data_IF_917092353859
#
_entry.id   IF_917092353859
#
_cell.length_a   1.000
_cell.length_b   1.000
_cell.length_c   1.000
_cell.angle_alpha   90.00
_cell.angle_beta   90.00
_cell.angle_gamma   90.00
#
_symmetry.space_group_name_H-M   'P 1'
#
loop_
_entity.id
_entity.type
_entity.pdbx_description
1 polymer ?
#
# COMPACT_ATOMS: atom_id res chain seq x y z
N UNK A 1 -16.99 -19.52 12.18
CA UNK A 1 -18.24 -18.79 12.15
C UNK A 1 -18.14 -18.14 10.64
N UNK A 2 -19.27 -18.37 10.16
CA UNK A 2 -19.61 -17.81 8.70
C UNK A 2 -19.29 -15.80 8.72
N UNK A 3 -19.32 -15.58 9.79
CA UNK A 3 -19.58 -13.98 10.42
C UNK A 3 -17.98 -13.70 10.05
N UNK A 4 -17.37 -14.61 10.51
CA UNK A 4 -15.97 -13.64 11.11
C UNK A 4 -15.13 -13.77 9.10
N UNK A 5 -15.85 -14.64 8.42
CA UNK A 5 -15.02 -14.73 7.48
C UNK A 5 -15.67 -13.81 6.32
N UNK A 6 -16.86 -13.37 6.68
CA UNK A 6 -17.34 -12.65 5.78
C UNK A 6 -16.90 -11.16 5.85
N UNK A 7 -16.89 -10.95 7.22
CA UNK A 7 -16.22 -9.47 7.96
C UNK A 7 -14.81 -9.39 7.25
N UNK A 8 -14.09 -10.24 7.33
CA UNK A 8 -12.94 -10.20 6.99
C UNK A 8 -12.58 -10.00 5.35
N UNK A 9 -13.17 -10.94 4.59
CA UNK A 9 -13.67 -10.37 3.10
C UNK A 9 -13.83 -9.06 3.06
N UNK A 10 -15.26 -8.27 3.61
CA UNK A 10 -15.03 -7.32 3.43
C UNK A 10 -14.41 -6.42 3.77
N UNK A 11 -13.61 -6.33 5.39
CA UNK A 11 -12.27 -5.37 5.10
C UNK A 11 -11.15 -5.72 4.39
N UNK A 12 -10.89 -6.71 3.49
CA UNK A 12 -10.04 -6.88 2.49
C UNK A 12 -10.18 -5.90 1.05
N UNK A 13 -11.46 -6.33 1.07
CA UNK A 13 -12.20 -5.47 -0.38
C UNK A 13 -11.57 -4.02 -0.14
N UNK A 14 -12.32 -3.67 1.13
CA UNK A 14 -12.27 -1.67 1.80
C UNK A 14 -10.59 -1.07 1.52
N UNK A 15 -9.85 -2.01 1.73
CA UNK A 15 -8.27 -1.89 1.63
C UNK A 15 -8.09 -2.13 0.60
N UNK A 16 -8.55 -2.89 -0.39
CA UNK A 16 -7.99 -3.31 -1.73
C UNK A 16 -8.56 -1.50 -2.30
N UNK A 17 -9.91 -1.42 -1.92
CA UNK A 17 -10.41 -0.14 -2.57
C UNK A 17 -9.52 0.92 -2.54
N UNK A 18 -9.33 0.92 -1.06
CA UNK A 18 -8.66 2.26 -0.30
C UNK A 18 -6.94 2.35 -1.38
N UNK A 19 -6.49 1.00 -1.43
CA UNK A 19 -5.62 1.07 -2.24
C UNK A 19 -5.04 1.47 -3.47
N UNK A 20 -5.98 1.43 -4.27
CA UNK A 20 -6.42 1.70 -5.57
C UNK A 20 -6.65 2.97 -5.83
N UNK A 21 -7.62 4.00 -4.71
CA UNK A 21 -7.78 5.37 -4.51
C UNK A 21 -6.47 5.87 -4.27
N UNK A 22 -5.49 5.46 -3.80
CA UNK A 22 -4.39 6.21 -2.99
C UNK A 22 -3.34 5.84 -4.19
N UNK A 23 -3.18 4.85 -5.20
CA UNK A 23 -2.59 4.71 -6.21
C UNK A 23 -2.76 5.67 -7.25
N UNK A 24 -4.37 5.54 -7.36
CA UNK A 24 -4.36 6.72 -8.29
C UNK A 24 -4.61 8.10 -8.34
N UNK A 25 -4.67 8.30 -7.12
CA UNK A 25 -4.14 10.05 -6.56
C UNK A 25 -2.65 9.95 -6.99
N UNK A 26 -2.05 8.88 -6.57
CA UNK A 26 -0.55 9.38 -6.67
C UNK A 26 -0.12 8.91 -8.37
N UNK A 27 -0.60 8.36 -8.99
CA UNK A 27 -0.54 8.68 -10.60
C UNK A 27 -0.92 9.82 -11.12
N UNK A 28 -1.94 10.56 -10.18
CA UNK A 28 -2.18 11.98 -10.92
C UNK A 28 -1.25 12.78 -10.56
N UNK A 29 -0.92 12.95 -9.51
CA UNK A 29 0.46 13.61 -9.33
C UNK A 29 1.67 13.56 -10.01
N UNK A 30 1.71 12.45 -10.46
CA UNK A 30 3.04 11.82 -11.07
C UNK A 30 2.23 12.67 -12.91
N UNK A 31 1.44 12.52 -13.20
CA UNK A 31 1.03 12.94 -14.64
C UNK A 31 1.09 14.34 -14.49
N UNK A 32 0.47 15.01 -12.89
CA UNK A 32 0.50 16.77 -13.41
C UNK A 32 1.77 17.50 -13.16
N UNK A 33 2.88 16.92 -12.73
CA UNK A 33 4.08 16.84 -12.30
C UNK A 33 4.86 17.18 -13.87
N UNK A 34 4.40 15.58 -14.82
CA UNK A 34 5.25 15.16 -15.76
C UNK A 34 4.37 16.46 -16.72
N UNK A 35 3.29 16.80 -16.90
CA UNK A 35 2.42 17.85 -17.38
C UNK A 35 3.08 19.17 -17.74
N UNK A 36 3.36 19.09 -16.66
CA UNK A 36 3.74 20.88 -15.95
C UNK A 36 5.21 21.32 -16.11
N UNK A 37 5.76 19.98 -16.07
CA UNK A 37 7.57 20.21 -16.90
C UNK A 37 8.01 20.56 -18.06
N UNK A 38 6.80 19.84 -18.77
CA UNK A 38 6.70 19.36 -20.00
C UNK A 38 6.13 21.22 -21.59
N UNK A 39 5.38 21.34 -20.30
CA UNK A 39 4.49 23.11 -20.69
C UNK A 39 5.78 23.88 -20.20
N UNK A 40 6.88 23.95 -19.15
CA UNK A 40 8.03 24.30 -18.81
C UNK A 40 8.89 24.60 -19.73
N UNK A 41 9.24 23.00 -20.32
CA UNK A 41 10.45 22.99 -21.64
C UNK A 41 9.75 23.83 -23.20
N UNK A 42 8.43 23.69 -22.89
CA UNK A 42 8.26 24.09 -24.17
C UNK A 42 8.28 25.90 -24.08
N UNK A 43 8.36 26.55 -22.96
CA UNK A 43 8.22 27.97 -22.53
C UNK A 43 9.40 28.28 -22.78
N UNK A 44 9.58 29.65 -23.78
CA UNK A 44 10.86 29.98 -24.18
C UNK A 44 11.61 31.19 -23.03
N UNK A 45 11.39 31.15 -21.72
CA UNK A 45 11.34 32.31 -21.10
C UNK A 45 13.09 31.85 -20.92
N UNK A 46 13.49 32.77 -19.67
CA UNK A 46 15.06 32.39 -19.31
C UNK A 46 15.08 31.21 -18.76
N UNK A 47 16.16 30.67 -18.96
CA UNK A 47 16.86 29.43 -18.14
C UNK A 47 16.68 29.24 -16.71
N UNK A 48 17.20 30.47 -16.15
CA UNK A 48 17.42 30.65 -14.57
C UNK A 48 15.87 30.30 -14.16
N UNK A 49 14.66 31.33 -14.32
CA UNK A 49 13.15 30.92 -14.42
C UNK A 49 13.12 29.62 -14.69
N UNK A 50 13.30 29.11 -15.58
CA UNK A 50 12.75 27.46 -15.59
C UNK A 50 13.44 26.62 -14.56
N UNK A 51 14.27 26.74 -14.31
CA UNK A 51 15.40 26.28 -13.21
C UNK A 51 14.44 26.59 -11.94
N UNK A 52 13.88 27.37 -11.78
CA UNK A 52 12.93 28.37 -10.35
C UNK A 52 12.09 27.57 -10.22
N UNK A 53 11.37 27.33 -11.36
CA UNK A 53 10.02 26.87 -11.93
C UNK A 53 9.88 25.07 -11.78
N UNK A 54 11.01 25.02 -11.84
CA UNK A 54 11.21 23.41 -12.24
C UNK A 54 11.23 22.83 -10.48
N UNK A 55 12.33 23.59 -9.90
CA UNK A 55 12.14 22.93 -8.71
C UNK A 55 11.04 23.48 -7.29
N UNK A 56 10.24 24.49 -8.39
CA UNK A 56 9.01 24.78 -7.38
C UNK A 56 7.64 23.81 -7.62
N UNK A 57 8.08 23.16 -8.88
CA UNK A 57 6.96 21.77 -9.17
C UNK A 57 7.80 20.39 -8.58
N UNK A 58 9.04 20.57 -8.32
CA UNK A 58 9.70 19.24 -7.50
C UNK A 58 8.99 19.14 -6.09
N UNK A 59 9.21 20.20 -5.27
CA UNK A 59 8.72 20.65 -4.05
C UNK A 59 7.13 20.43 -4.02
N UNK A 60 6.68 20.80 -4.88
CA UNK A 60 5.10 20.62 -5.05
C UNK A 60 4.71 19.43 -5.26
N UNK A 61 5.03 18.44 -5.97
CA UNK A 61 5.45 17.51 -6.04
C UNK A 61 5.34 16.43 -4.69
N UNK A 62 6.64 16.62 -4.06
CA UNK A 62 7.04 15.70 -3.11
C UNK A 62 6.56 16.14 -1.87
N UNK A 63 5.47 17.57 -1.74
CA UNK A 63 4.78 17.78 -0.71
C UNK A 63 3.40 17.17 -0.93
N UNK A 64 2.58 16.84 -2.08
CA UNK A 64 1.50 16.22 -2.60
C UNK A 64 1.87 14.48 -2.57
N UNK A 65 2.66 14.53 -2.85
CA UNK A 65 3.25 12.73 -2.66
C UNK A 65 3.45 12.13 -1.39
N UNK A 66 3.99 12.87 -0.35
CA UNK A 66 4.25 12.48 1.06
C UNK A 66 2.89 11.86 1.29
N UNK A 67 1.67 12.17 1.72
CA UNK A 67 0.58 11.99 2.52
C UNK A 67 0.47 10.93 1.73
N UNK A 68 0.45 11.10 0.57
CA UNK A 68 -0.12 9.85 -0.28
C UNK A 68 0.93 7.98 -0.04
N UNK A 69 1.88 8.50 0.13
CA UNK A 69 3.24 7.72 0.43
C UNK A 69 2.53 7.01 1.42
N UNK A 70 2.33 7.64 3.01
CA UNK A 70 2.06 7.57 3.79
C UNK A 70 0.72 6.87 3.84
N UNK A 71 -0.20 6.83 3.02
CA UNK A 71 -1.47 6.07 3.29
C UNK A 71 -1.14 5.17 2.83
N UNK A 72 -0.60 4.70 1.56
CA UNK A 72 -0.18 3.52 1.11
C UNK A 72 0.95 2.40 2.13
N UNK A 73 1.81 3.11 3.05
CA UNK A 73 2.16 2.36 3.61
C UNK A 73 1.72 2.10 4.69
N UNK A 74 0.70 3.16 5.15
CA UNK A 74 -0.26 2.43 6.22
C UNK A 74 -1.63 1.29 5.60
N UNK A 75 -1.69 1.26 4.53
CA UNK A 75 -2.50 0.41 3.82
C UNK A 75 -1.95 -1.11 3.75
N UNK A 76 -0.61 -0.96 3.22
CA UNK A 76 -0.02 -1.84 3.37
C UNK A 76 0.33 -2.87 4.62
N UNK A 77 0.55 -2.41 5.73
CA UNK A 77 0.15 -2.41 7.10
C UNK A 77 -0.60 -2.90 7.31
N UNK A 78 -1.91 -2.74 6.89
CA UNK A 78 -3.41 -3.20 7.23
C UNK A 78 -3.47 -4.53 6.62
N UNK A 79 -3.36 -4.76 5.18
CA UNK A 79 -3.26 -5.29 4.34
C UNK A 79 -2.36 -6.44 4.91
N UNK A 80 -1.17 -6.69 4.93
CA UNK A 80 -0.62 -7.77 6.00
C UNK A 80 -0.61 -7.93 7.12
N UNK A 81 -1.03 -7.51 7.87
CA UNK A 81 -1.93 -7.84 9.54
C UNK A 81 -3.02 -8.69 9.05
N UNK A 82 -3.66 -8.47 8.17
CA UNK A 82 -5.31 -9.19 7.62
C UNK A 82 -4.41 -10.54 7.51
N UNK A 83 -3.71 -10.32 6.08
CA UNK A 83 -3.15 -11.80 5.63
C UNK A 83 -2.75 -12.64 6.49
N UNK A 84 -1.84 -12.41 7.31
CA UNK A 84 -1.18 -13.09 8.75
C UNK A 84 -2.29 -13.00 9.38
N UNK A 85 -2.95 -12.67 9.79
CA UNK A 85 -3.73 -12.95 11.02
C UNK A 85 -4.22 -14.48 10.66
N UNK A 86 -4.97 -14.66 9.20
CA UNK A 86 -5.78 -15.27 8.53
C UNK A 86 -4.98 -16.65 8.35
N UNK A 87 -3.51 -16.54 7.86
CA UNK A 87 -2.39 -17.49 7.97
C UNK A 87 -2.06 -18.03 9.33
N UNK A 88 -2.00 -17.38 10.36
CA UNK A 88 -2.22 -17.62 11.62
C UNK A 88 -2.81 -18.42 12.14
N UNK A 89 -3.95 -18.15 12.03
CA UNK A 89 -5.57 -18.94 12.54
C UNK A 89 -5.36 -20.24 11.59
N UNK A 90 -5.40 -20.40 10.39
CA UNK A 90 -5.23 -21.67 9.50
C UNK A 90 -3.97 -22.10 9.55
N UNK A 91 -2.62 -21.79 10.02
CA UNK A 91 -1.76 -22.69 10.43
C UNK A 91 -1.82 -23.61 12.11
N UNK A 92 -2.76 -22.94 12.82
CA UNK A 92 -3.00 -23.00 14.20
C UNK A 92 -4.09 -24.81 14.16
N UNK A 93 -5.09 -23.90 13.53
CA UNK A 93 -6.07 -25.32 13.52
C UNK A 93 -5.30 -26.58 12.67
N UNK A 94 -4.35 -26.44 11.80
CA UNK A 94 -3.25 -27.38 10.77
C UNK A 94 -2.54 -28.03 12.02
N UNK A 95 -2.09 -27.34 12.59
CA UNK A 95 -1.06 -27.59 13.47
C UNK A 95 -1.80 -28.84 14.75
N UNK A 96 -2.90 -27.99 15.60
CA UNK A 96 -3.45 -28.38 16.38
C UNK A 96 -4.31 -30.22 16.01
N UNK A 97 -4.56 -30.48 14.92
CA UNK A 97 -4.90 -31.88 14.31
C UNK A 97 -3.92 -32.29 13.83
N UNK A 98 -2.21 -31.97 13.55
CA UNK A 98 -1.68 -33.14 13.35
C UNK A 98 -0.41 -32.81 14.96
N UNK A 99 -0.88 -32.19 15.48
CA UNK A 99 -0.16 -32.65 16.58
C UNK A 99 -0.24 -33.85 17.75
N UNK A 100 -1.88 -33.60 17.66
CA UNK A 100 -2.80 -34.37 18.66
C UNK A 100 -2.12 -35.94 18.77
N UNK A 101 -2.07 -36.31 17.22
CA UNK A 101 -1.78 -37.62 17.10
C UNK A 101 -0.47 -37.86 17.25
N UNK A 102 0.38 -37.12 16.68
CA UNK A 102 1.54 -37.19 16.12
C UNK A 102 2.99 -37.14 17.75
N UNK A 103 2.37 -35.68 18.32
CA UNK A 103 3.46 -34.80 18.93
C UNK A 103 3.92 -35.35 20.15
N UNK A 104 3.33 -36.60 20.41
CA UNK A 104 3.71 -37.25 22.11
C UNK A 104 4.50 -38.62 21.85
N UNK A 105 4.46 -38.74 21.16
CA UNK A 105 5.56 -40.45 20.80
C UNK A 105 6.98 -39.87 20.53
N UNK A 106 6.52 -38.23 19.65
CA UNK A 106 7.67 -38.29 19.71
C UNK A 106 8.99 -37.15 20.12
N UNK A 107 8.32 -37.04 20.70
CA UNK A 107 8.76 -36.06 22.19
C UNK A 107 9.42 -36.86 22.85
N UNK A 108 8.99 -38.16 23.09
CA UNK A 108 10.02 -38.73 24.39
C UNK A 108 10.84 -39.32 23.80
N UNK A 109 11.17 -39.88 22.44
CA UNK A 109 12.31 -40.43 22.34
C UNK A 109 13.59 -39.93 23.03
#
# INVERSE_FOLDING_TARGET
>A
MPHSDALAALACDELTADLQHALAALADVEFEFESACERLDEWSGPVADKDRFRQQLEAERCRRREPLIQRLDELDRQMKSLVFSRSLSSAWEASTDLEAPTHTPQVHA
#
